data_IF_844509168067
#
_entry.id   IF_844509168067
#
_cell.length_a   1.000
_cell.length_b   1.000
_cell.length_c   1.000
_cell.angle_alpha   90.00
_cell.angle_beta   90.00
_cell.angle_gamma   90.00
#
_symmetry.space_group_name_H-M   'P 1'
#
loop_
_entity.id
_entity.type
_entity.pdbx_description
1 polymer ?
#
# COMPACT_ATOMS: atom_id res chain seq x y z
N UNK A 1 7.77 29.99 -6.64
CA UNK A 1 8.78 30.46 -8.02
C UNK A 1 9.97 29.43 -8.18
N UNK A 2 9.96 28.86 -9.12
CA UNK A 2 11.42 27.80 -9.01
C UNK A 2 12.53 29.22 -9.30
N UNK A 3 13.48 29.56 -8.73
CA UNK A 3 14.93 30.06 -8.92
C UNK A 3 15.91 29.44 -10.32
N UNK A 4 15.41 30.46 -11.33
CA UNK A 4 16.90 29.73 -12.14
C UNK A 4 17.64 29.14 -12.33
N UNK A 5 18.32 28.19 -12.61
CA UNK A 5 19.81 27.62 -12.18
C UNK A 5 20.52 28.44 -11.99
N UNK A 6 20.77 29.47 -13.41
CA UNK A 6 21.85 30.64 -13.07
C UNK A 6 21.54 31.58 -11.88
N UNK A 7 20.66 31.99 -11.47
CA UNK A 7 20.37 32.40 -9.92
C UNK A 7 20.68 31.59 -8.84
N UNK A 8 20.84 30.13 -9.01
CA UNK A 8 20.96 29.71 -7.89
C UNK A 8 22.39 29.49 -7.82
N UNK A 9 23.10 29.54 -9.20
CA UNK A 9 24.53 29.30 -8.89
C UNK A 9 25.24 30.73 -8.54
N UNK A 10 24.90 31.55 -8.91
CA UNK A 10 25.20 33.09 -8.27
C UNK A 10 25.39 33.37 -7.37
N UNK A 11 24.26 32.48 -6.31
CA UNK A 11 24.27 32.93 -5.09
C UNK A 11 25.46 31.80 -4.03
N UNK A 12 26.16 30.77 -4.91
CA UNK A 12 26.93 30.06 -4.07
C UNK A 12 28.32 30.69 -4.06
N UNK A 13 28.56 30.25 -2.67
CA UNK A 13 29.90 31.08 -2.09
C UNK A 13 31.28 30.62 -3.93
N UNK A 14 32.15 31.63 -3.77
CA UNK A 14 33.03 31.81 -4.62
C UNK A 14 34.08 30.41 -4.30
N UNK A 15 34.12 30.24 -3.29
CA UNK A 15 34.73 28.56 -2.98
C UNK A 15 33.71 27.16 -2.98
N UNK A 16 32.97 27.33 -3.25
CA UNK A 16 31.80 26.23 -4.11
C UNK A 16 31.53 26.54 -5.16
N UNK A 17 31.60 27.43 -5.96
CA UNK A 17 31.53 27.45 -7.66
C UNK A 17 32.83 27.04 -7.91
N UNK A 18 34.33 27.42 -7.81
CA UNK A 18 35.38 27.04 -8.16
C UNK A 18 35.69 25.49 -7.96
N UNK A 19 34.81 24.43 -6.68
CA UNK A 19 35.29 23.56 -6.54
C UNK A 19 34.08 23.02 -6.93
N UNK A 20 34.42 21.76 -8.07
CA UNK A 20 33.34 20.99 -8.98
C UNK A 20 32.74 19.42 -7.72
N UNK A 21 33.83 19.15 -6.84
CA UNK A 21 32.99 18.21 -5.70
C UNK A 21 31.95 19.00 -4.78
N UNK A 22 31.94 20.12 -4.41
CA UNK A 22 31.23 20.87 -3.67
C UNK A 22 30.48 21.46 -4.10
N UNK A 23 30.27 22.00 -5.29
CA UNK A 23 29.50 22.46 -6.39
C UNK A 23 28.24 21.33 -7.06
N UNK A 24 28.99 20.19 -7.57
CA UNK A 24 28.01 19.29 -7.85
C UNK A 24 27.53 18.36 -6.76
N UNK A 25 27.99 18.12 -5.57
CA UNK A 25 27.23 17.41 -4.23
C UNK A 25 26.00 19.16 -4.47
N UNK A 26 26.35 20.12 -4.23
CA UNK A 26 25.24 20.80 -3.79
C UNK A 26 23.87 20.92 -5.19
N UNK A 27 24.46 20.80 -6.14
CA UNK A 27 23.59 20.68 -7.55
C UNK A 27 22.44 19.57 -7.36
N UNK A 28 23.51 18.01 -6.63
CA UNK A 28 22.50 16.88 -6.45
C UNK A 28 21.95 17.19 -5.69
N UNK A 29 21.42 17.80 -4.55
CA UNK A 29 20.50 17.75 -3.14
C UNK A 29 19.76 18.59 -4.10
N UNK A 30 19.96 20.05 -4.42
CA UNK A 30 18.66 21.09 -4.51
C UNK A 30 17.93 20.34 -6.05
N UNK A 31 18.50 20.05 -6.41
CA UNK A 31 18.28 19.90 -8.54
C UNK A 31 17.71 18.43 -9.01
N UNK A 32 18.64 17.10 -7.97
CA UNK A 32 18.50 16.22 -8.48
C UNK A 32 17.36 15.51 -7.43
N UNK A 33 16.03 15.43 -7.77
CA UNK A 33 15.50 14.51 -7.05
C UNK A 33 16.53 12.92 -7.50
N UNK A 34 17.16 12.63 -6.42
CA UNK A 34 17.44 11.08 -6.43
C UNK A 34 16.36 10.84 -5.95
N UNK A 35 15.50 10.25 -6.85
CA UNK A 35 15.04 8.73 -7.19
C UNK A 35 16.41 7.88 -6.73
N UNK A 36 16.18 7.34 -5.47
CA UNK A 36 17.62 6.63 -5.05
C UNK A 36 17.78 5.84 -6.30
N UNK A 37 18.98 5.13 -5.86
CA UNK A 37 19.24 4.29 -6.66
C UNK A 37 18.24 2.86 -6.70
N UNK A 38 17.96 2.05 -7.89
CA UNK A 38 17.24 1.00 -7.56
C UNK A 38 16.93 0.20 -6.75
N UNK A 39 18.39 0.15 -5.77
CA UNK A 39 18.64 -0.57 -4.79
C UNK A 39 17.66 0.01 -3.56
N UNK A 40 17.88 1.60 -3.65
CA UNK A 40 17.55 2.42 -2.68
C UNK A 40 16.12 2.58 -2.82
N UNK A 41 15.48 2.56 -3.93
CA UNK A 41 14.08 2.48 -4.13
C UNK A 41 13.57 0.98 -3.81
N UNK A 42 14.11 0.28 -4.21
CA UNK A 42 13.62 -1.44 -3.10
C UNK A 42 13.69 -1.34 -2.07
N UNK A 43 14.88 -0.83 -0.86
CA UNK A 43 14.90 -0.71 -0.03
C UNK A 43 13.76 0.39 0.95
N UNK A 44 13.18 1.33 0.59
CA UNK A 44 12.71 2.45 1.19
C UNK A 44 10.88 2.33 0.49
N UNK A 45 10.69 1.17 0.15
CA UNK A 45 9.38 0.64 -0.81
C UNK A 45 8.53 0.48 0.18
N UNK A 46 7.21 1.18 0.56
CA UNK A 46 6.38 1.34 1.15
C UNK A 46 5.00 0.77 0.69
N UNK A 47 3.79 0.34 1.26
CA UNK A 47 2.69 0.08 0.77
C UNK A 47 1.79 1.01 0.56
N UNK A 48 1.30 1.08 -0.74
CA UNK A 48 0.25 2.09 -1.01
C UNK A 48 -0.85 2.14 -0.13
N UNK A 49 -1.21 3.05 -0.54
CA UNK A 49 -3.23 3.21 0.33
C UNK A 49 -3.75 2.04 -0.66
N UNK A 50 -4.79 0.77 -0.14
CA UNK A 50 -5.41 0.01 -0.67
C UNK A 50 -4.66 -0.93 -1.37
N UNK A 51 -3.42 -1.06 -1.26
CA UNK A 51 -2.78 -2.16 -1.90
C UNK A 51 -2.33 -3.46 -0.87
N UNK A 52 -3.04 -4.59 -1.48
CA UNK A 52 -2.81 -5.86 -1.04
C UNK A 52 -1.33 -6.17 -0.90
N UNK A 53 -1.23 -7.30 0.09
CA UNK A 53 0.17 -7.51 0.91
C UNK A 53 0.58 -8.22 -0.41
N UNK A 54 -0.37 -8.93 -1.53
CA UNK A 54 0.26 -9.81 -2.45
C UNK A 54 0.96 -8.87 -3.18
N UNK A 55 0.14 -7.43 -4.19
CA UNK A 55 0.72 -6.56 -4.87
C UNK A 55 1.63 -5.99 -4.06
N UNK A 56 1.71 -5.58 -2.80
CA UNK A 56 3.17 -5.19 -2.79
C UNK A 56 4.22 -6.26 -2.57
N UNK A 57 4.26 -7.29 -2.42
CA UNK A 57 5.17 -8.37 -2.46
C UNK A 57 5.40 -8.47 -4.01
N UNK A 58 4.83 -8.39 -4.90
CA UNK A 58 5.15 -8.68 -6.49
C UNK A 58 5.84 -7.35 -6.79
N UNK A 59 5.70 -6.32 -6.69
CA UNK A 59 5.89 -4.77 -6.40
C UNK A 59 7.50 -4.93 -5.99
N UNK A 60 7.85 -5.60 -4.83
CA UNK A 60 9.26 -5.58 -4.39
C UNK A 60 10.10 -6.09 -5.10
N UNK A 61 9.70 -7.67 -5.58
CA UNK A 61 10.23 -8.54 -6.34
C UNK A 61 10.56 -7.87 -7.43
N UNK A 62 9.64 -7.32 -8.30
CA UNK A 62 10.08 -6.40 -9.57
C UNK A 62 11.20 -5.47 -9.48
N UNK A 63 11.07 -4.67 -8.44
CA UNK A 63 12.29 -4.14 -8.02
C UNK A 63 13.53 -4.27 -7.69
N UNK A 64 13.49 -5.59 -6.73
CA UNK A 64 14.71 -6.49 -6.94
C UNK A 64 15.71 -6.41 -7.62
N UNK A 65 14.71 -7.21 -8.67
CA UNK A 65 15.37 -7.59 -9.93
C UNK A 65 15.70 -6.61 -10.79
N UNK A 66 15.14 -5.44 -10.76
CA UNK A 66 15.61 -3.93 -11.63
C UNK A 66 16.68 -3.23 -10.83
N UNK A 67 17.23 -3.88 -9.51
CA UNK A 67 18.23 -3.44 -8.62
C UNK A 67 19.22 -4.42 -8.63
N UNK A 68 19.17 -6.15 -9.18
CA UNK A 68 20.11 -6.74 -9.47
C UNK A 68 20.64 -7.48 -8.35
N UNK A 69 19.47 -7.19 -7.55
CA UNK A 69 19.32 -8.48 -6.04
C UNK A 69 18.81 -9.62 -6.21
N UNK A 70 19.85 -10.26 -5.93
CA UNK A 70 19.47 -11.71 -6.26
C UNK A 70 18.86 -12.72 -5.03
N UNK A 71 17.68 -12.02 -5.18
CA UNK A 71 17.05 -12.84 -3.81
C UNK A 71 16.78 -14.28 -4.35
N UNK A 72 17.01 -14.89 -5.10
CA UNK A 72 16.25 -16.04 -5.67
C UNK A 72 17.49 -17.22 -5.36
N UNK A 73 18.72 -16.46 -5.06
CA UNK A 73 20.38 -17.17 -5.69
C UNK A 73 20.59 -18.36 -4.25
N UNK A 74 20.13 -17.63 -3.33
CA UNK A 74 20.49 -18.53 -1.57
C UNK A 74 19.14 -18.44 -1.20
N UNK A 75 19.31 -18.93 0.09
CA UNK A 75 18.28 -19.02 1.43
C UNK A 75 18.52 -17.75 2.24
N UNK A 76 19.81 -17.35 1.90
CA UNK A 76 20.26 -16.28 3.16
C UNK A 76 20.07 -14.79 2.16
N UNK A 77 19.78 -14.48 1.04
CA UNK A 77 19.59 -13.10 -0.12
C UNK A 77 18.07 -13.46 0.24
N UNK A 78 17.26 -14.55 -0.10
CA UNK A 78 15.58 -14.76 0.17
C UNK A 78 14.94 -14.52 1.35
N UNK A 79 16.01 -14.57 2.88
CA UNK A 79 15.74 -14.48 3.92
C UNK A 79 15.78 -12.55 3.84
N UNK A 80 17.08 -12.28 3.42
CA UNK A 80 17.06 -10.94 3.69
C UNK A 80 16.04 -10.08 3.19
N UNK A 81 15.28 -10.26 1.64
CA UNK A 81 14.33 -9.55 0.91
C UNK A 81 13.14 -10.45 1.63
N UNK A 82 12.82 -11.64 2.19
CA UNK A 82 11.52 -11.85 2.89
C UNK A 82 11.69 -10.25 4.55
N UNK A 83 12.53 -10.31 5.00
CA UNK A 83 12.58 -9.74 6.09
C UNK A 83 12.32 -8.45 5.56
N UNK A 84 12.82 -7.54 4.68
CA UNK A 84 12.36 -6.37 4.19
C UNK A 84 11.05 -6.43 4.22
N UNK A 85 10.20 -7.47 2.85
CA UNK A 85 9.06 -7.30 2.80
C UNK A 85 7.77 -6.60 3.67
N UNK A 86 8.22 -8.12 4.81
CA UNK A 86 7.65 -8.80 6.60
C UNK A 86 7.87 -6.93 7.49
N UNK A 87 8.81 -5.85 6.56
CA UNK A 87 9.30 -4.97 7.42
C UNK A 87 8.38 -3.67 7.05
N UNK A 88 7.83 -3.87 5.75
CA UNK A 88 7.17 -2.86 4.78
C UNK A 88 5.43 -2.97 4.92
N UNK A 89 5.37 -4.14 5.65
CA UNK A 89 3.72 -4.62 5.47
C UNK A 89 3.14 -3.44 6.83
N UNK A 90 1.74 -2.85 6.79
CA UNK A 90 1.04 -2.21 7.29
C UNK A 90 0.52 -2.58 8.10
N UNK A 91 -0.18 -4.59 8.22
CA UNK A 91 -1.22 -5.19 8.48
C UNK A 91 0.00 -5.64 9.54
N UNK A 92 -0.36 -5.36 10.98
CA UNK A 92 0.22 -6.47 12.20
C UNK A 92 0.18 -7.56 12.42
N UNK A 93 -0.93 -7.96 11.96
CA UNK A 93 -1.15 -9.36 12.31
C UNK A 93 -0.92 -10.28 11.53
N UNK A 94 -0.36 -9.91 10.28
CA UNK A 94 0.07 -10.60 9.06
C UNK A 94 1.89 -10.65 9.63
N UNK A 95 2.03 -9.00 9.57
CA UNK A 95 3.64 -9.30 10.27
C UNK A 95 4.19 -10.38 11.38
N UNK A 96 3.00 -10.16 12.00
CA UNK A 96 3.64 -11.36 13.04
C UNK A 96 3.09 -12.57 12.54
N UNK A 97 2.27 -13.17 12.30
CA UNK A 97 2.29 -14.32 11.72
C UNK A 97 3.48 -14.76 10.57
N UNK A 98 3.66 -13.88 9.71
CA UNK A 98 4.90 -13.87 8.75
C UNK A 98 5.90 -13.93 9.48
N UNK A 99 6.62 -13.06 10.80
CA UNK A 99 7.72 -13.18 11.52
C UNK A 99 7.97 -14.53 11.74
N UNK A 100 7.20 -15.46 12.26
CA UNK A 100 7.30 -16.69 13.04
C UNK A 100 7.29 -17.56 11.83
N UNK A 101 7.72 -17.54 10.75
CA UNK A 101 7.42 -18.51 10.03
C UNK A 101 9.11 -18.92 9.03
N UNK A 102 9.75 -20.03 8.66
CA UNK A 102 10.78 -20.18 7.89
C UNK A 102 9.72 -20.66 6.25
N UNK A 103 10.27 -19.86 5.23
CA UNK A 103 10.05 -19.93 3.75
C UNK A 103 11.28 -20.27 3.21
N UNK A 104 10.70 -21.19 2.73
CA UNK A 104 11.71 -22.52 1.61
C UNK A 104 11.69 -21.80 -0.13
N UNK A 105 10.30 -20.80 -0.50
CA UNK A 105 10.54 -20.73 -1.50
C UNK A 105 9.69 -19.38 -1.55
N UNK A 106 9.96 -18.41 -2.75
CA UNK A 106 8.68 -17.32 -3.14
C UNK A 106 7.39 -17.87 -3.06
N UNK A 107 7.52 -18.79 -3.72
CA UNK A 107 6.14 -19.79 -3.68
C UNK A 107 5.11 -20.19 -2.40
N UNK A 108 5.74 -20.20 -1.25
CA UNK A 108 5.16 -20.47 -0.18
C UNK A 108 5.05 -19.23 0.66
N UNK A 109 5.75 -17.80 0.11
CA UNK A 109 5.27 -16.91 0.75
C UNK A 109 3.62 -16.56 -0.29
N UNK A 110 4.12 -16.19 -1.49
CA UNK A 110 2.92 -16.15 -1.82
C UNK A 110 1.56 -16.90 -1.81
N UNK A 111 1.42 -18.41 -1.28
CA UNK A 111 0.41 -19.02 -0.85
C UNK A 111 -0.25 -18.13 0.67
N UNK A 112 1.02 -18.32 1.66
CA UNK A 112 0.69 -17.63 2.56
C UNK A 112 -0.20 -16.23 2.75
N UNK A 113 0.33 -15.65 1.95
CA UNK A 113 -0.19 -14.17 1.37
C UNK A 113 -1.64 -14.50 0.92
N UNK A 114 -1.76 -15.43 -0.07
CA UNK A 114 -3.13 -15.64 -0.73
C UNK A 114 -4.28 -16.33 0.25
N UNK A 115 -3.77 -16.74 0.95
CA UNK A 115 -4.76 -17.68 2.74
C UNK A 115 -4.93 -16.28 3.29
N UNK A 116 -3.93 -15.51 3.77
CA UNK A 116 -4.85 -14.54 4.77
C UNK A 116 -5.56 -13.43 3.45
N UNK A 117 -5.61 -13.05 1.96
CA UNK A 117 -6.22 -12.23 1.62
C UNK A 117 -7.54 -13.20 1.36
N UNK A 118 -7.76 -14.46 1.40
CA UNK A 118 -8.94 -15.34 1.25
C UNK A 118 -9.82 -15.12 2.38
N UNK A 119 -9.30 -15.78 3.70
CA UNK A 119 -10.11 -15.28 5.20
C UNK A 119 -10.74 -13.98 5.06
N UNK A 120 -9.87 -12.32 5.04
CA UNK A 120 -9.98 -12.04 4.83
C UNK A 120 -11.35 -11.05 4.20
N UNK A 121 -11.29 -11.74 3.37
CA UNK A 121 -12.64 -11.53 2.10
C UNK A 121 -13.80 -12.28 2.79
N UNK A 122 -13.94 -13.67 3.22
CA UNK A 122 -14.73 -14.27 3.96
C UNK A 122 -15.17 -13.45 4.82
N UNK A 123 -14.54 -12.67 5.70
CA UNK A 123 -14.93 -11.93 6.82
C UNK A 123 -15.60 -10.51 6.62
N UNK A 124 -15.61 -10.40 5.62
CA UNK A 124 -16.71 -9.15 4.94
C UNK A 124 -16.47 -7.72 5.15
N UNK A 125 -15.38 -7.26 4.57
CA UNK A 125 -15.02 -6.08 4.43
C UNK A 125 -14.90 -5.46 2.91
N UNK A 126 -15.39 -5.84 2.23
CA UNK A 126 -15.76 -5.70 0.57
C UNK A 126 -17.36 -5.49 0.55
N UNK A 127 -17.79 -5.08 1.15
CA UNK A 127 -19.63 -4.89 0.58
C UNK A 127 -19.22 -2.71 1.81
N UNK A 128 -19.47 -2.01 0.87
CA UNK A 128 -19.95 -0.68 1.13
C UNK A 128 -21.23 -0.82 1.71
N UNK A 129 -21.51 -0.10 2.88
CA UNK A 129 -22.60 -0.33 4.10
C UNK A 129 -23.50 0.30 2.47
N UNK A 130 -24.43 -1.14 2.13
CA UNK A 130 -25.61 -0.70 1.65
C UNK A 130 -26.71 0.24 2.28
N UNK A 131 -26.93 1.38 1.47
CA UNK A 131 -27.60 2.34 2.47
C UNK A 131 -28.85 1.61 2.57
N UNK A 132 -29.45 1.43 3.78
CA UNK A 132 -30.24 0.98 4.41
C UNK A 132 -31.19 2.08 4.34
N UNK A 133 -32.20 2.63 3.10
CA UNK A 133 -33.19 4.08 3.31
C UNK A 133 -33.91 2.83 4.28
N UNK A 134 -33.81 3.76 5.41
CA UNK A 134 -34.75 3.37 6.78
C UNK A 134 -36.46 4.49 6.11
N UNK A 135 -37.32 3.47 4.87
CA UNK A 135 -38.56 4.00 4.76
C UNK A 135 -39.05 3.09 5.55
N UNK A 136 -39.29 3.41 6.68
CA UNK A 136 -40.54 2.51 7.80
C UNK A 136 -41.58 2.45 6.85
N UNK A 137 -41.98 1.24 6.77
CA UNK A 137 -42.97 0.39 6.34
C UNK A 137 -43.95 0.31 8.11
N UNK A 138 -44.74 1.26 8.21
CA UNK A 138 -45.65 0.55 9.26
C UNK A 138 -46.69 0.03 8.74
N UNK A 139 -46.91 -1.28 8.82
CA UNK A 139 -47.81 -2.32 8.76
C UNK A 139 -48.99 -1.84 10.10
N UNK A 140 -50.21 -1.62 9.58
CA UNK A 140 -51.16 -3.28 9.24
C UNK A 140 -52.51 -2.54 9.81
N UNK A 141 -53.88 -2.39 9.35
CA UNK A 141 -54.06 -4.06 9.51
C UNK A 141 -55.35 -3.77 8.56
N UNK A 142 -55.73 -4.92 8.03
CA UNK A 142 -57.25 -5.11 6.90
C UNK A 142 -58.14 -5.78 7.73
N UNK A 143 -59.23 -5.54 8.05
CA UNK A 143 -60.20 -6.30 8.61
C UNK A 143 -61.59 -5.74 8.30
N UNK A 144 -62.62 -6.78 7.82
CA UNK A 144 -63.75 -7.22 7.89
C UNK A 144 -65.08 -5.91 7.25
N UNK A 145 -65.92 -6.51 6.06
CA UNK A 145 -66.77 -5.98 5.26
C UNK A 145 -68.08 -6.20 6.49
N UNK A 146 -68.58 -5.83 6.70
CA UNK A 146 -70.36 -5.46 6.30
C UNK A 146 -70.95 -4.10 6.38
N UNK A 147 -72.23 -4.15 5.06
CA UNK A 147 -73.49 -3.60 5.23
C UNK A 147 -74.55 -3.61 6.15
N UNK A 148 -74.86 -2.38 6.81
CA UNK A 148 -76.23 -2.16 6.92
C UNK A 148 -76.68 -0.75 6.96
N UNK A 149 -78.04 -0.18 6.26
CA UNK A 149 -78.69 1.02 6.28
C UNK A 149 -79.46 0.62 7.62
N UNK A 150 -80.46 1.91 8.20
CA UNK A 150 -81.25 1.63 8.75
C UNK A 150 -81.75 3.54 9.47
N UNK A 151 -82.58 4.26 9.00
CA UNK A 151 -83.60 5.38 9.62
C UNK A 151 -83.65 5.87 11.11
N UNK A 152 -83.65 7.11 11.19
CA UNK A 152 -84.69 7.68 12.58
C UNK A 152 -83.53 8.53 13.26
N UNK A 153 -83.73 10.14 13.62
CA UNK A 153 -85.01 10.86 13.70
C UNK A 153 -84.14 12.07 13.06
#
# INVERSE_FOLDING_TARGET
>A
MASSLRDWYARLPKSTRHNWKKLSRRFKVMYCRTTGSYSERHYTMKARSGETPRKLFYRMNAAAVKAGIEFQKSSKHQERHLRRFIKNLKDTQLKTALQGQKFKSISEVEHALRRHEDIWREEGYDTPPSRRDFRAATTNQRSGTFRNSRSGS
#
